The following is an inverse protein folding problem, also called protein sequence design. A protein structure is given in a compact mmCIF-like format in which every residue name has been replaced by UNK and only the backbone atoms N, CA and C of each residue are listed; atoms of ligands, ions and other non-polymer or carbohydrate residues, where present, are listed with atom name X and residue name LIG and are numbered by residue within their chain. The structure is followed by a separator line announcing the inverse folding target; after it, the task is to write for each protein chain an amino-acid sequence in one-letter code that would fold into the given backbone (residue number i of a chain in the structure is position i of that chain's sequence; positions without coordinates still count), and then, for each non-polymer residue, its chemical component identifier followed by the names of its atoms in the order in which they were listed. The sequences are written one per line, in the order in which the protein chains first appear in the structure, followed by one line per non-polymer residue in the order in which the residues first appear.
data_IF_115758687794
#
_entry.id   IF_115758687794
#
_cell.length_a   1.000
_cell.length_b   1.000
_cell.length_c   1.000
_cell.angle_alpha   90.00
_cell.angle_beta   90.00
_cell.angle_gamma   90.00
#
_symmetry.space_group_name_H-M   'P 1'
#
loop_
_entity.id
_entity.type
_entity.pdbx_description
1 polymer ?
#
# COMPACT_ATOMS: atom_id res chain seq x y z
N UNK A 1 39.20 -34.57 3.17
CA UNK A 1 39.20 -33.38 2.59
C UNK A 1 38.26 -32.58 3.64
N UNK A 2 38.54 -31.75 4.07
CA UNK A 2 38.29 -30.78 4.74
C UNK A 2 37.21 -29.71 3.86
N UNK A 3 36.00 -29.38 4.01
CA UNK A 3 35.44 -28.88 3.04
C UNK A 3 35.21 -27.65 4.26
N UNK A 4 35.99 -26.53 3.53
CA UNK A 4 36.30 -24.81 4.41
C UNK A 4 34.77 -24.32 4.14
N UNK A 5 33.50 -24.97 5.43
CA UNK A 5 32.47 -23.91 5.66
C UNK A 5 33.24 -22.22 4.51
N UNK A 6 32.78 -21.89 4.09
CA UNK A 6 33.13 -20.58 3.63
C UNK A 6 31.60 -19.53 4.11
N UNK A 7 32.13 -18.71 5.00
CA UNK A 7 31.31 -17.69 5.41
C UNK A 7 30.01 -17.13 4.29
N UNK A 8 30.88 -16.51 3.80
CA UNK A 8 29.99 -16.02 2.29
C UNK A 8 28.11 -17.24 1.41
N UNK A 9 28.86 -18.76 2.10
CA UNK A 9 27.84 -19.85 1.49
C UNK A 9 26.96 -19.54 2.45
N UNK A 10 27.53 -19.76 3.92
CA UNK A 10 26.10 -19.59 4.73
C UNK A 10 25.40 -18.31 4.76
N UNK A 11 25.94 -17.29 4.42
CA UNK A 11 25.13 -15.86 4.19
C UNK A 11 24.12 -16.19 2.86
N UNK A 12 24.59 -16.64 2.17
CA UNK A 12 23.92 -16.47 0.78
C UNK A 12 22.28 -17.92 0.66
N UNK A 13 22.70 -18.80 1.43
CA UNK A 13 22.17 -20.17 2.08
C UNK A 13 20.89 -19.42 3.09
N UNK A 14 21.63 -18.12 4.01
CA UNK A 14 20.16 -18.06 4.88
C UNK A 14 19.17 -16.65 4.29
N UNK A 15 19.81 -16.02 3.18
CA UNK A 15 19.00 -15.30 2.47
C UNK A 15 18.05 -15.86 1.61
N UNK A 16 18.64 -17.20 0.37
CA UNK A 16 18.02 -18.11 -0.28
C UNK A 16 16.41 -18.95 0.59
N UNK A 17 16.86 -19.11 2.04
CA UNK A 17 16.06 -19.61 3.26
C UNK A 17 14.84 -18.84 3.05
N UNK A 18 15.25 -17.51 3.79
CA UNK A 18 14.59 -16.21 3.82
C UNK A 18 13.35 -15.75 2.76
N UNK A 19 13.78 -15.87 1.95
CA UNK A 19 13.45 -15.46 0.61
C UNK A 19 12.14 -16.37 0.40
N UNK A 20 12.21 -17.63 -0.04
CA UNK A 20 11.30 -19.03 -0.26
C UNK A 20 10.43 -18.64 0.78
N UNK A 21 11.00 -18.47 2.23
CA UNK A 21 9.89 -18.41 3.52
C UNK A 21 8.77 -17.77 3.11
N UNK A 22 9.46 -16.42 3.08
CA UNK A 22 8.85 -15.22 2.58
C UNK A 22 7.30 -15.46 1.37
N UNK A 23 8.10 -16.03 0.29
CA UNK A 23 7.15 -16.73 -0.85
C UNK A 23 6.72 -17.47 -0.39
N UNK A 24 6.38 -18.47 0.43
CA UNK A 24 5.19 -19.73 1.00
C UNK A 24 4.42 -18.81 1.58
N UNK A 25 4.84 -17.74 2.27
CA UNK A 25 3.86 -17.53 3.14
C UNK A 25 2.59 -16.27 2.50
N UNK A 26 3.57 -15.42 1.77
CA UNK A 26 2.70 -14.95 0.42
C UNK A 26 1.48 -15.34 0.12
N UNK A 27 1.83 -17.08 -0.43
CA UNK A 27 1.05 -17.32 -1.44
C UNK A 27 0.14 -18.28 -0.55
N UNK A 28 0.37 -18.44 0.76
CA UNK A 28 -0.52 -19.35 1.53
C UNK A 28 -1.42 -18.16 1.86
N UNK A 29 -0.88 -16.66 2.23
CA UNK A 29 -2.42 -15.53 2.70
C UNK A 29 -2.94 -15.41 1.45
N UNK A 30 -2.02 -15.43 0.48
CA UNK A 30 -3.08 -15.12 -1.01
C UNK A 30 -4.48 -16.18 -1.05
N UNK A 31 -4.43 -17.46 -0.95
CA UNK A 31 -5.16 -18.27 -1.14
C UNK A 31 -5.92 -18.11 0.06
N UNK A 32 -6.04 -17.95 1.39
CA UNK A 32 -6.64 -18.21 2.27
C UNK A 32 -7.48 -16.79 2.31
N UNK A 33 -6.75 -15.77 1.11
CA UNK A 33 -7.67 -14.62 1.24
C UNK A 33 -8.50 -14.81 0.12
N UNK A 34 -8.50 -15.31 -1.03
CA UNK A 34 -9.27 -15.39 -2.30
C UNK A 34 -10.20 -16.10 -1.89
N UNK A 35 -10.03 -17.39 -0.69
CA UNK A 35 -11.05 -18.12 -0.62
C UNK A 35 -12.19 -17.76 0.26
N UNK A 36 -11.47 -16.69 1.17
CA UNK A 36 -12.76 -15.52 2.24
C UNK A 36 -12.79 -14.88 1.38
N UNK A 37 -13.03 -14.27 0.20
CA UNK A 37 -13.11 -13.04 -0.88
C UNK A 37 -14.66 -14.14 -1.07
N UNK A 38 -14.60 -15.49 -1.59
CA UNK A 38 -15.78 -15.94 -2.33
C UNK A 38 -16.93 -16.42 -1.02
N UNK A 39 -16.58 -15.92 0.02
CA UNK A 39 -18.08 -16.20 0.62
C UNK A 39 -18.57 -14.36 0.70
N UNK A 40 -20.28 -14.61 0.10
CA UNK A 40 -20.86 -13.83 -0.08
C UNK A 40 -21.39 -12.99 1.00
N UNK A 41 -21.04 -13.97 2.56
CA UNK A 41 -22.36 -13.23 3.82
C UNK A 41 -20.75 -13.34 4.52
N UNK A 42 -19.78 -11.73 3.99
CA UNK A 42 -19.48 -11.40 5.18
C UNK A 42 -19.55 -10.37 6.28
N UNK A 43 -19.29 -10.91 7.63
CA UNK A 43 -19.15 -9.97 8.87
C UNK A 43 -18.43 -8.71 8.50
N UNK A 44 -18.82 -7.38 9.22
CA UNK A 44 -17.27 -6.76 9.02
C UNK A 44 -16.03 -6.78 9.75
N UNK A 45 -16.14 -8.19 10.29
CA UNK A 45 -14.84 -8.48 11.70
C UNK A 45 -14.18 -9.50 10.32
N UNK A 46 -15.06 -10.05 9.61
CA UNK A 46 -14.17 -10.92 8.33
C UNK A 46 -13.50 -9.92 7.27
N UNK A 47 -14.25 -8.71 7.31
CA UNK A 47 -13.95 -7.71 5.80
C UNK A 47 -12.58 -7.16 6.78
N UNK A 48 -12.79 -6.83 8.11
CA UNK A 48 -11.14 -6.06 8.62
C UNK A 48 -10.26 -7.32 8.85
N UNK A 49 -10.36 -8.42 8.45
CA UNK A 49 -9.33 -9.43 8.98
C UNK A 49 -8.92 -10.09 7.23
N UNK A 50 -9.53 -9.61 6.42
CA UNK A 50 -9.01 -10.08 4.69
C UNK A 50 -8.41 -8.80 4.27
N UNK A 51 -8.95 -7.63 4.86
CA UNK A 51 -8.23 -6.41 4.33
C UNK A 51 -6.90 -6.30 5.28
N UNK A 52 -6.85 -6.95 6.51
CA UNK A 52 -5.37 -7.07 6.86
C UNK A 52 -4.41 -7.91 6.82
N UNK A 53 -5.25 -9.38 6.00
CA UNK A 53 -4.28 -10.05 5.04
C UNK A 53 -3.51 -9.65 3.94
N UNK A 54 -4.76 -9.04 3.01
CA UNK A 54 -4.10 -8.34 1.99
C UNK A 54 -3.31 -7.07 2.38
N UNK A 55 -3.27 -6.23 3.12
CA UNK A 55 -2.50 -5.71 3.42
C UNK A 55 -1.04 -5.72 4.08
N UNK A 56 -1.06 -7.09 4.65
CA UNK A 56 0.41 -8.10 4.75
C UNK A 56 0.98 -8.23 3.49
N UNK A 57 -0.06 -9.09 2.94
CA UNK A 57 0.88 -9.61 1.54
C UNK A 57 1.41 -8.37 0.93
N UNK A 58 0.88 -6.90 0.65
CA UNK A 58 1.74 -5.97 -0.09
C UNK A 58 2.93 -5.88 1.06
N UNK A 59 3.11 -5.71 1.97
CA UNK A 59 4.28 -5.38 2.74
C UNK A 59 5.56 -6.99 2.71
N UNK A 60 4.79 -7.99 2.84
CA UNK A 60 5.63 -9.31 2.40
C UNK A 60 5.99 -9.18 0.82
N UNK A 61 5.54 -8.75 -0.06
CA UNK A 61 5.67 -8.90 -0.90
C UNK A 61 6.97 -7.70 -1.53
N UNK A 62 6.86 -6.06 -0.73
CA UNK A 62 7.94 -5.41 -1.03
C UNK A 62 8.76 -5.90 -0.10
N UNK A 63 9.05 -6.26 1.19
CA UNK A 63 10.05 -6.77 2.08
C UNK A 63 11.13 -8.06 0.98
N UNK A 64 10.41 -8.89 0.24
CA UNK A 64 10.89 -9.74 -1.06
C UNK A 64 12.23 -9.28 -1.19
N UNK A 65 12.38 -7.49 -1.65
CA UNK A 65 13.46 -7.20 -2.60
C UNK A 65 14.58 -7.14 -1.35
N UNK A 66 14.38 -7.59 -0.46
CA UNK A 66 15.82 -6.79 0.49
C UNK A 66 16.55 -8.27 0.28
N UNK A 67 16.09 -9.30 0.13
CA UNK A 67 16.75 -10.92 -0.12
C UNK A 67 17.18 -11.28 -2.09
N UNK A 68 16.86 -10.34 -2.76
CA UNK A 68 17.39 -10.39 -3.95
C UNK A 68 16.41 -9.82 -4.76
N UNK A 69 16.31 -10.22 -6.23
CA UNK A 69 15.57 -10.15 -7.08
C UNK A 69 14.62 -10.79 -7.53
N UNK A 70 13.09 -10.03 -6.97
CA UNK A 70 12.04 -11.01 -6.83
C UNK A 70 11.53 -11.21 -7.88
N UNK A 71 10.97 -12.23 -8.10
CA UNK A 71 10.29 -12.54 -8.84
C UNK A 71 8.62 -11.63 -9.73
N UNK A 72 8.44 -11.37 -11.38
CA UNK A 72 7.26 -10.72 -11.46
C UNK A 72 5.99 -10.45 -10.62
N UNK A 73 5.78 -11.86 -10.47
CA UNK A 73 4.01 -12.62 -9.73
C UNK A 73 4.12 -11.51 -8.54
N UNK A 74 5.30 -11.87 -7.59
CA UNK A 74 4.94 -11.53 -6.68
C UNK A 74 4.96 -9.68 -6.56
N UNK A 75 5.82 -9.34 -7.21
CA UNK A 75 5.51 -7.54 -7.54
C UNK A 75 3.86 -7.32 -7.68
N UNK A 76 3.40 -8.39 -8.98
CA UNK A 76 2.21 -7.66 -9.16
C UNK A 76 1.28 -8.30 -8.41
N UNK A 77 1.36 -9.38 -7.15
CA UNK A 77 0.47 -9.88 -6.55
C UNK A 77 0.69 -8.59 -5.56
N UNK A 78 2.03 -8.05 -4.79
CA UNK A 78 1.93 -7.16 -4.11
C UNK A 78 1.19 -5.97 -4.46
N UNK A 79 0.79 -5.20 -5.81
CA UNK A 79 -0.08 -4.56 -6.12
C UNK A 79 -1.71 -4.86 -6.35
N UNK A 80 -1.53 -6.01 -6.76
CA UNK A 80 -3.08 -6.31 -6.04
C UNK A 80 -3.60 -6.48 -5.04
N UNK A 81 -2.77 -7.23 -3.77
CA UNK A 81 -2.85 -6.55 -2.72
C UNK A 81 -3.42 -5.81 -2.18
N UNK A 82 -2.65 -4.77 -1.76
CA UNK A 82 -2.73 -3.49 -2.02
C UNK A 82 -3.94 -2.30 -2.64
N UNK A 83 -4.08 -3.16 -3.62
CA UNK A 83 -5.64 -2.11 -4.26
C UNK A 83 -6.98 -2.59 -3.31
N UNK A 84 -6.92 -4.55 -3.29
CA UNK A 84 -7.85 -5.21 -3.06
C UNK A 84 -8.15 -4.50 -1.01
N UNK A 85 -7.36 -4.49 -0.28
CA UNK A 85 -7.26 -4.00 0.98
C UNK A 85 -7.83 -2.61 0.92
N UNK A 86 -7.32 -1.57 -0.06
CA UNK A 86 -7.36 -0.62 -0.39
C UNK A 86 -9.72 -0.51 -0.70
N UNK A 87 -9.82 -1.12 -1.52
CA UNK A 87 -11.09 -1.60 -2.11
C UNK A 87 -12.16 -2.11 -0.36
N UNK A 88 -10.96 -2.72 0.26
CA UNK A 88 -12.34 -3.32 1.59
C UNK A 88 -12.45 -2.45 2.32
N UNK A 89 -11.21 -1.40 2.60
CA UNK A 89 -11.45 -0.61 3.58
C UNK A 89 -12.26 0.51 2.96
N UNK A 90 -12.64 0.85 1.85
CA UNK A 90 -13.74 1.28 1.44
C UNK A 90 -14.78 1.37 1.53
N UNK A 91 -15.08 -0.03 1.54
CA UNK A 91 -16.77 -0.63 1.71
C UNK A 91 -16.90 -1.09 3.03
N UNK A 92 -15.92 -1.40 3.97
CA UNK A 92 -15.68 -1.01 5.78
C UNK A 92 -16.34 0.28 6.24
N UNK A 93 -16.16 1.46 5.60
CA UNK A 93 -16.34 2.91 5.74
C UNK A 93 -17.59 3.24 5.55
N UNK A 94 -17.68 2.94 4.05
CA UNK A 94 -19.16 2.91 3.61
C UNK A 94 -20.13 2.21 4.45
N UNK A 95 -19.68 1.44 5.01
CA UNK A 95 -20.91 0.74 6.00
C UNK A 95 -21.88 -0.06 5.36
N UNK A 96 -21.81 -1.22 4.80
CA UNK A 96 -22.63 -2.29 3.99
C UNK A 96 -24.19 -1.16 3.53
N UNK A 97 -24.22 -0.98 2.23
CA UNK A 97 -25.07 -0.95 1.63
C UNK A 97 -25.20 0.61 0.74
N UNK A 98 -24.92 0.68 -0.07
CA UNK A 98 -25.14 2.19 -1.22
C UNK A 98 -24.59 1.78 -2.63
N UNK A 99 -25.69 0.61 -3.14
CA UNK A 99 -25.78 1.04 -4.75
C UNK A 99 -25.45 1.77 -5.32
N UNK A 100 -24.54 2.08 -5.49
CA UNK A 100 -23.97 2.95 -6.71
C UNK A 100 -24.57 2.98 -7.99
N UNK A 101 -24.87 4.00 -8.56
CA UNK A 101 -25.70 3.43 -10.24
C UNK A 101 -24.87 3.36 -11.20
N UNK A 102 -25.03 1.57 -11.54
CA UNK A 102 -24.98 0.91 -12.82
C UNK A 102 -25.20 2.14 -13.82
N UNK A 103 -25.00 3.20 -14.48
CA UNK A 103 -25.12 3.26 -15.41
C UNK A 103 -24.57 2.38 -16.40
N UNK A 104 -26.18 2.25 -16.58
CA UNK A 104 -26.41 1.56 -18.62
C UNK A 104 -25.87 2.20 -19.11
N UNK A 105 -24.80 1.64 -19.95
CA UNK A 105 -24.35 2.38 -21.74
C UNK A 105 -23.99 1.05 -22.23
N UNK A 106 -24.65 0.16 -22.99
CA UNK A 106 -24.16 -0.51 -24.43
C UNK A 106 -23.75 0.49 -25.11
N UNK A 107 -22.46 -0.30 -25.97
CA UNK A 107 -21.67 0.94 -27.11
C UNK A 107 -22.79 0.47 -28.36
N UNK A 108 -22.40 0.92 -29.62
CA UNK A 108 -22.27 2.33 -29.88
C UNK A 108 -23.34 2.77 -31.25
N UNK A 109 -23.57 3.79 -31.22
CA UNK A 109 -23.61 4.11 -32.69
C UNK A 109 -23.50 5.85 -32.98
N UNK A 110 -23.24 5.86 -34.19
CA UNK A 110 -22.58 7.04 -35.02
C UNK A 110 -23.72 8.41 -34.76
N UNK A 111 -22.55 9.62 -34.26
CA UNK A 111 -22.88 10.28 -35.83
C UNK A 111 -21.87 11.70 -34.99
N UNK A 112 -21.25 12.20 -36.29
CA UNK A 112 -20.28 13.06 -36.36
C UNK A 112 -20.92 14.92 -35.97
N UNK A 113 -20.43 15.69 -35.94
CA UNK A 113 -19.56 16.88 -36.14
C UNK A 113 -18.85 17.99 -35.01
N UNK A 114 -18.35 18.59 -35.95
CA UNK A 114 -17.26 20.04 -35.95
C UNK A 114 -18.00 20.77 -35.03
N UNK A 115 -16.83 21.77 -33.75
CA UNK A 115 -16.86 23.16 -33.92
C UNK A 115 -16.09 23.57 -32.84
N UNK A 116 -15.08 23.98 -32.79
CA UNK A 116 -14.09 24.63 -31.50
C UNK A 116 -14.87 25.79 -30.92
N UNK A 117 -13.97 25.76 -29.80
CA UNK A 117 -14.34 26.93 -29.20
C UNK A 117 -13.53 26.85 -27.76
N UNK A 118 -12.42 28.00 -27.88
CA UNK A 118 -11.39 28.11 -26.16
C UNK A 118 -12.02 29.01 -25.82
N UNK A 119 -12.08 28.62 -24.65
CA UNK A 119 -12.19 29.52 -23.37
C UNK A 119 -11.61 29.09 -22.29
N UNK A 120 -10.63 29.97 -21.57
CA UNK A 120 -9.98 30.19 -20.21
C UNK A 120 -10.54 29.42 -19.05
N UNK A 121 -9.42 29.57 -18.01
CA UNK A 121 -9.13 28.60 -17.09
C UNK A 121 -10.10 29.11 -15.94
N UNK A 122 -11.02 27.82 -15.50
CA UNK A 122 -11.96 27.82 -14.19
C UNK A 122 -11.36 26.76 -13.00
N UNK A 123 -10.69 27.50 -11.93
CA UNK A 123 -10.65 27.40 -10.90
C UNK A 123 -10.12 25.73 -10.48
N UNK A 124 -9.07 25.25 -9.76
CA UNK A 124 -9.34 23.61 -9.14
C UNK A 124 -10.69 23.77 -8.13
N UNK A 125 -11.42 23.16 -8.38
CA UNK A 125 -11.81 22.20 -7.52
C UNK A 125 -11.65 21.44 -6.42
N UNK A 126 -11.27 22.48 -5.10
CA UNK A 126 -11.06 20.72 -3.96
C UNK A 126 -11.77 19.89 -4.08
N UNK A 127 -11.06 18.67 -4.79
CA UNK A 127 -11.53 17.18 -4.45
C UNK A 127 -11.47 16.99 -2.94
N UNK A 128 -11.86 15.64 -2.35
CA UNK A 128 -11.70 15.68 -1.11
C UNK A 128 -11.16 14.66 -0.99
N UNK A 129 -10.03 14.72 -1.19
CA UNK A 129 -8.76 13.32 -0.81
C UNK A 129 -9.27 12.77 0.90
N UNK A 130 -10.15 11.88 0.44
CA UNK A 130 -10.73 11.09 1.88
C UNK A 130 -10.04 9.80 2.37
N UNK A 131 -8.15 9.83 2.44
CA UNK A 131 -7.38 9.23 2.23
C UNK A 131 -7.62 8.02 3.86
N UNK A 132 -8.05 7.32 3.92
CA UNK A 132 -8.56 6.74 5.17
C UNK A 132 -7.61 5.96 5.72
N UNK A 133 -6.01 6.43 5.86
CA UNK A 133 -5.13 5.75 6.57
C UNK A 133 -5.07 6.25 8.36
N UNK A 134 -5.87 7.07 8.47
CA UNK A 134 -5.65 7.57 10.07
C UNK A 134 -6.02 6.42 10.97
N UNK A 135 -6.61 5.33 10.79
CA UNK A 135 -6.94 4.35 11.85
C UNK A 135 -6.17 3.11 12.17
N UNK A 136 -4.85 2.88 11.53
CA UNK A 136 -4.08 1.62 11.16
C UNK A 136 -2.59 1.61 12.10
N UNK A 137 -2.39 2.78 13.10
CA UNK A 137 -0.97 2.76 13.41
C UNK A 137 -0.69 2.02 14.56
N UNK A 138 -2.11 1.74 15.15
CA UNK A 138 -1.93 0.66 16.45
C UNK A 138 -1.33 -0.33 16.69
N UNK A 139 -0.12 -1.10 15.94
CA UNK A 139 0.38 -1.96 16.55
C UNK A 139 2.11 -1.68 16.71
N UNK A 140 2.50 -2.29 17.69
CA UNK A 140 3.89 -1.74 18.44
C UNK A 140 4.82 -2.37 17.82
N UNK A 141 6.17 -2.03 17.62
CA UNK A 141 7.02 -2.43 17.48
C UNK A 141 7.96 -1.64 18.47
N UNK A 142 8.69 -2.28 19.53
CA UNK A 142 9.64 -2.18 20.62
C UNK A 142 10.82 -1.35 20.11
N UNK A 143 11.14 0.23 20.47
CA UNK A 143 12.42 0.82 20.29
C UNK A 143 12.00 2.06 21.18
N UNK A 144 12.38 2.11 22.02
CA UNK A 144 12.72 3.93 22.94
C UNK A 144 11.36 4.46 22.50
N UNK A 145 11.29 5.37 23.51
CA UNK A 145 9.92 6.44 24.15
C UNK A 145 9.56 7.73 23.04
N UNK A 146 9.55 7.55 21.91
CA UNK A 146 8.64 8.04 20.76
C UNK A 146 7.17 8.04 20.55
N UNK A 147 6.56 9.16 21.27
CA UNK A 147 5.63 9.28 21.06
C UNK A 147 4.37 8.94 19.53
N UNK A 148 3.28 8.05 19.78
CA UNK A 148 2.77 7.25 18.94
C UNK A 148 2.44 8.57 17.98
N UNK A 149 1.80 10.17 18.32
CA UNK A 149 1.29 10.80 17.71
C UNK A 149 2.61 11.66 16.80
N UNK A 150 4.10 11.76 17.24
CA UNK A 150 5.50 11.79 16.50
C UNK A 150 5.57 10.67 15.20
N UNK A 151 5.02 9.77 15.73
CA UNK A 151 5.45 8.42 14.91
C UNK A 151 4.07 8.53 13.39
N UNK A 152 2.99 8.67 13.57
CA UNK A 152 1.79 9.33 12.77
C UNK A 152 2.02 10.31 12.08
N UNK A 153 2.43 11.68 12.45
CA UNK A 153 2.92 12.51 12.08
C UNK A 153 4.06 12.90 10.90
N UNK A 154 5.17 11.99 12.12
CA UNK A 154 5.98 11.91 10.67
C UNK A 154 5.89 10.94 9.43
N UNK A 155 4.95 9.93 9.66
CA UNK A 155 4.65 8.66 8.22
C UNK A 155 3.79 9.56 7.58
N UNK A 156 2.80 10.68 7.79
CA UNK A 156 1.99 11.80 7.25
C UNK A 156 2.78 12.71 6.22
N UNK A 157 4.04 12.82 6.90
CA UNK A 157 5.07 14.11 6.24
C UNK A 157 5.79 13.31 4.89
N UNK A 158 5.92 11.51 5.49
CA UNK A 158 6.90 10.84 4.47
C UNK A 158 5.92 10.88 3.05
N UNK A 159 4.52 10.02 3.51
CA UNK A 159 3.35 10.24 2.36
C UNK A 159 3.18 11.47 1.50
N UNK A 160 3.21 12.57 2.28
CA UNK A 160 3.54 13.56 1.50
C UNK A 160 4.42 14.17 -0.05
N UNK A 161 5.89 13.44 1.14
CA UNK A 161 7.23 13.43 0.08
C UNK A 161 7.11 12.81 -0.85
N UNK A 162 6.08 11.42 -0.65
CA UNK A 162 6.26 10.50 -1.91
C UNK A 162 4.97 11.40 -3.12
N UNK A 163 4.19 11.46 -2.57
CA UNK A 163 3.20 12.29 -3.90
C UNK A 163 3.80 13.62 -4.30
N UNK A 164 4.65 14.32 -3.73
CA UNK A 164 5.19 15.37 -4.11
C UNK A 164 6.35 15.07 -5.84
N UNK A 165 6.78 13.70 -5.10
CA UNK A 165 7.72 13.44 -6.27
C UNK A 165 7.25 13.03 -7.43
N UNK A 166 5.80 11.73 -7.28
CA UNK A 166 5.00 12.06 -8.22
C UNK A 166 4.87 12.79 -9.01
N UNK A 167 4.59 14.59 -8.72
CA UNK A 167 4.16 15.33 -9.46
C UNK A 167 5.48 16.09 -9.51
N UNK A 168 6.60 15.68 -9.64
CA UNK A 168 8.03 16.23 -9.83
C UNK A 168 8.27 17.43 -8.99
N UNK A 169 7.51 17.91 -8.26
CA UNK A 169 7.96 18.72 -7.09
C UNK A 169 8.62 18.81 -6.26
N UNK A 170 10.04 18.75 -6.61
CA UNK A 170 11.65 18.82 -6.03
C UNK A 170 10.97 19.03 -4.53
N UNK A 171 10.79 20.71 -4.49
CA UNK A 171 10.99 21.19 -3.43
C UNK A 171 10.23 21.28 -1.91
N UNK A 172 8.81 20.48 -2.40
CA UNK A 172 7.76 20.06 -1.36
C UNK A 172 8.15 18.95 -0.95
N UNK A 173 8.51 18.25 -2.11
CA UNK A 173 9.32 16.61 -1.38
C UNK A 173 10.20 16.70 -0.37
N UNK A 174 11.43 17.83 -0.54
CA UNK A 174 12.23 18.27 0.24
C UNK A 174 11.94 18.76 1.59
N UNK A 175 10.97 20.00 1.50
CA UNK A 175 10.37 20.47 2.91
C UNK A 175 9.81 19.34 3.59
N UNK A 176 8.83 18.64 2.81
CA UNK A 176 8.01 17.39 4.07
C UNK A 176 9.15 16.13 4.58
N UNK A 177 10.03 16.02 3.72
CA UNK A 177 11.36 15.51 4.70
C UNK A 177 11.94 15.95 6.05
N UNK A 178 12.28 16.76 5.41
CA UNK A 178 13.26 17.79 6.46
C UNK A 178 12.56 18.05 7.44
N UNK A 179 10.54 18.10 7.47
CA UNK A 179 10.13 18.83 8.61
C UNK A 179 9.56 16.66 9.97
N UNK A 180 9.77 15.99 8.64
CA UNK A 180 9.73 14.79 9.63
C UNK A 180 10.86 14.50 10.01
N UNK A 181 12.35 15.10 9.97
CA UNK A 181 13.23 14.71 9.78
C UNK A 181 13.50 15.46 11.58
N UNK A 182 12.77 16.54 11.39
CA UNK A 182 12.82 17.44 12.60
C UNK A 182 12.00 17.22 13.57
N UNK A 183 10.73 16.56 13.25
CA UNK A 183 10.08 15.25 14.34
C UNK A 183 10.83 14.30 15.16
N UNK A 184 11.53 13.40 14.08
CA UNK A 184 11.99 12.49 14.70
C UNK A 184 13.36 12.93 15.78
N UNK A 185 14.14 13.79 15.24
CA UNK A 185 15.52 14.19 15.83
C UNK A 185 15.51 13.86 16.74
N UNK A 186 14.82 14.62 18.00
CA UNK A 186 15.15 14.49 19.48
C UNK A 186 15.20 13.15 19.92
N UNK A 187 14.29 12.02 19.18
CA UNK A 187 14.01 10.42 19.80
C UNK A 187 15.85 9.57 18.69
N UNK A 188 16.49 10.14 17.86
CA UNK A 188 18.09 9.83 17.71
C UNK A 188 19.12 10.39 18.71
N UNK A 189 19.12 8.90 19.61
CA UNK A 189 20.09 9.06 20.77
C UNK A 189 20.55 7.47 20.80
#
# INVERSE_FOLDING_TARGET
MTKRNNPNDEIIKSMSTGQATIEELISVLVTEANEAEDDEHKTSEQLRLLMRKHYTVGGLADVLSVFGPVKDDFITLGKIAKSRAVTIFRDLKSGAGSTGPSSTMKPPDSHIDTSAHIVSPSKPSEMPSSNPASSFYNQTTSNKDVPLDVISQSQKLLRYANSALEHEDIATAVYNCEQALQLLQPYNH
#
